data_IF_686248175133
#
_entry.id   IF_686248175133
#
_cell.length_a   1.000
_cell.length_b   1.000
_cell.length_c   1.000
_cell.angle_alpha   90.00
_cell.angle_beta   90.00
_cell.angle_gamma   90.00
#
_symmetry.space_group_name_H-M   'P 1'
#
loop_
_entity.id
_entity.type
_entity.pdbx_description
1 polymer ?
#
# COMPACT_ATOMS: atom_id res chain seq x y z
N UNK A 1 -20.34 11.05 -0.52
CA UNK A 1 -19.97 9.66 -1.63
C UNK A 1 -19.46 8.61 -0.91
N UNK A 2 -20.01 7.40 -0.77
CA UNK A 2 -19.84 6.12 -0.20
C UNK A 2 -18.83 4.92 -1.26
N UNK A 3 -18.01 4.77 -0.64
CA UNK A 3 -16.89 3.90 -1.24
C UNK A 3 -16.74 2.27 -0.34
N UNK A 4 -16.77 1.53 -1.18
CA UNK A 4 -16.54 0.11 -1.09
C UNK A 4 -15.35 -0.27 -0.80
N UNK A 5 -14.38 -0.43 -0.15
CA UNK A 5 -12.67 -0.64 0.14
C UNK A 5 -12.61 -1.98 0.01
N UNK A 6 -12.64 -3.41 -1.34
CA UNK A 6 -12.08 -4.39 -1.04
C UNK A 6 -10.90 -4.99 -1.27
N UNK A 7 -10.51 -5.75 0.49
CA UNK A 7 -8.76 -5.83 0.50
C UNK A 7 -9.22 -7.45 1.25
N UNK A 8 -7.52 -7.92 1.47
CA UNK A 8 -7.60 -9.61 1.85
C UNK A 8 -6.14 -9.28 2.84
N UNK A 9 -7.16 -9.27 4.30
CA UNK A 9 -6.43 -9.77 5.50
C UNK A 9 -6.83 -11.32 5.98
N UNK A 10 -6.02 -12.18 6.28
CA UNK A 10 -6.73 -14.00 6.32
C UNK A 10 -6.89 -13.56 8.06
N UNK A 11 -8.44 -13.90 8.27
CA UNK A 11 -8.96 -14.17 9.28
C UNK A 11 -7.89 -14.82 10.17
N UNK A 12 -8.57 -14.54 11.71
CA UNK A 12 -7.50 -14.85 13.12
C UNK A 12 -5.97 -14.59 12.62
N UNK A 13 -5.00 -13.64 11.87
CA UNK A 13 -4.28 -13.12 11.80
C UNK A 13 -4.04 -12.26 12.87
N UNK A 14 -2.80 -11.76 13.49
CA UNK A 14 -2.97 -10.32 14.25
C UNK A 14 -2.68 -9.39 13.63
N UNK A 15 -2.38 -9.22 12.16
CA UNK A 15 -2.73 -7.94 11.09
C UNK A 15 -4.55 -7.66 11.74
N UNK A 16 -5.32 -9.02 10.87
CA UNK A 16 -6.32 -9.02 11.23
C UNK A 16 -7.02 -7.82 11.99
N UNK A 17 -7.06 -8.13 13.57
CA UNK A 17 -7.43 -7.70 15.01
C UNK A 17 -6.44 -6.16 15.17
N UNK A 18 -5.58 -5.98 14.42
CA UNK A 18 -4.63 -4.90 14.88
C UNK A 18 -3.91 -4.26 13.00
N UNK A 19 -4.52 -4.25 12.46
CA UNK A 19 -4.02 -3.65 11.11
C UNK A 19 -3.88 -1.83 11.08
N UNK A 20 -2.79 -1.72 11.25
CA UNK A 20 -2.46 0.06 10.99
C UNK A 20 -1.19 -0.12 10.18
N UNK A 21 -1.77 1.08 9.19
CA UNK A 21 -0.19 1.04 8.65
C UNK A 21 -0.79 2.72 7.32
N UNK A 22 0.06 3.36 6.54
CA UNK A 22 -0.16 4.05 5.71
C UNK A 22 -1.00 3.97 5.12
N UNK A 23 -1.92 3.16 4.81
CA UNK A 23 -3.03 2.90 3.74
C UNK A 23 -4.47 2.96 5.06
N UNK A 24 -4.48 2.28 6.50
CA UNK A 24 -5.60 2.26 6.66
C UNK A 24 -5.33 3.79 7.57
N UNK A 25 -4.33 4.30 7.91
CA UNK A 25 -4.54 5.72 8.43
C UNK A 25 -4.95 6.73 7.14
N UNK A 26 -4.40 6.29 5.82
CA UNK A 26 -5.03 7.42 4.78
C UNK A 26 -6.80 6.95 4.64
N UNK A 27 -6.63 5.93 4.71
CA UNK A 27 -8.94 5.64 4.64
C UNK A 27 -9.24 6.43 6.08
N UNK A 28 -8.90 6.43 7.30
CA UNK A 28 -8.81 7.07 8.20
C UNK A 28 -9.23 8.69 8.03
N UNK A 29 -8.54 9.00 7.83
CA UNK A 29 -8.74 10.88 6.60
C UNK A 29 -9.72 10.67 6.23
N UNK A 30 -9.73 9.14 4.69
CA UNK A 30 -11.19 9.71 3.91
C UNK A 30 -12.23 9.13 4.85
N UNK A 31 -12.53 8.53 5.85
CA UNK A 31 -13.59 8.48 6.35
C UNK A 31 -14.37 9.74 7.21
N UNK A 32 -13.47 10.15 7.57
CA UNK A 32 -13.94 11.39 7.84
C UNK A 32 -14.52 12.67 6.66
N UNK A 33 -14.48 12.30 5.27
CA UNK A 33 -14.94 13.12 4.12
C UNK A 33 -16.41 12.03 3.68
N UNK A 34 -16.36 10.94 3.84
CA UNK A 34 -16.50 9.80 2.88
C UNK A 34 -17.43 8.41 4.09
N UNK A 35 -18.64 8.13 3.39
CA UNK A 35 -18.68 6.64 3.73
C UNK A 35 -17.86 5.61 3.72
N UNK A 36 -17.00 4.92 4.14
CA UNK A 36 -16.23 4.27 3.83
C UNK A 36 -17.15 2.36 4.54
N UNK A 37 -16.95 1.42 3.62
CA UNK A 37 -17.39 0.24 3.97
C UNK A 37 -16.12 -0.45 2.88
N UNK A 38 -15.24 -1.49 4.61
CA UNK A 38 -14.68 -2.33 3.97
C UNK A 38 -15.39 -4.21 4.00
N UNK A 39 -14.94 -4.73 2.54
CA UNK A 39 -14.92 -5.79 2.70
C UNK A 39 -13.88 -6.82 2.39
N UNK A 40 -13.65 -8.04 3.06
CA UNK A 40 -12.65 -8.75 3.62
C UNK A 40 -12.92 -9.70 2.51
N UNK A 41 -11.92 -9.65 1.08
CA UNK A 41 -12.51 -11.14 0.30
C UNK A 41 -12.23 -12.75 0.88
N UNK A 42 -11.29 -12.22 1.75
CA UNK A 42 -10.69 -13.47 2.48
C UNK A 42 -12.05 -13.88 3.31
N UNK A 43 -13.09 -13.31 3.55
CA UNK A 43 -13.85 -13.95 4.89
C UNK A 43 -15.47 -13.71 4.19
N UNK A 44 -15.58 -12.50 3.80
CA UNK A 44 -16.97 -11.84 3.01
C UNK A 44 -17.56 -13.42 1.68
N UNK A 45 -19.03 -13.03 2.03
CA UNK A 45 -19.41 -14.02 0.66
C UNK A 45 -19.68 -12.87 -0.70
N UNK A 46 -19.70 -13.48 -1.52
CA UNK A 46 -20.04 -12.72 -2.77
C UNK A 46 -21.10 -11.60 -2.48
N UNK A 47 -22.45 -12.16 -1.47
CA UNK A 47 -23.74 -11.44 -1.41
C UNK A 47 -23.32 -10.38 -0.70
N UNK A 48 -22.64 -10.61 0.56
CA UNK A 48 -22.03 -9.16 1.44
C UNK A 48 -21.86 -8.30 -0.04
N UNK A 49 -20.70 -8.51 -0.57
CA UNK A 49 -19.81 -7.08 -1.71
C UNK A 49 -21.25 -6.90 -2.57
N UNK A 50 -21.96 -7.55 -2.72
CA UNK A 50 -23.36 -7.23 -4.09
C UNK A 50 -23.78 -6.32 -3.57
N UNK A 51 -24.49 -6.70 -1.74
CA UNK A 51 -25.11 -5.65 -1.58
C UNK A 51 -24.21 -4.09 -0.95
N UNK A 52 -22.90 -4.09 -0.55
CA UNK A 52 -22.46 -3.08 -0.54
C UNK A 52 -21.88 -2.32 -1.78
N UNK A 53 -21.84 -3.23 -3.10
CA UNK A 53 -21.78 -2.63 -4.03
C UNK A 53 -23.10 -2.37 -5.39
N UNK A 54 -24.28 -2.52 -4.59
CA UNK A 54 -25.33 -1.87 -5.11
C UNK A 54 -25.55 -0.64 -4.46
N UNK A 55 -25.04 -0.10 -2.93
CA UNK A 55 -25.32 1.18 -2.95
C UNK A 55 -24.00 1.84 -2.46
N UNK A 56 -23.17 1.40 -3.14
CA UNK A 56 -21.84 2.41 -3.34
C UNK A 56 -22.08 3.25 -4.33
N UNK A 57 -20.73 4.36 -4.32
CA UNK A 57 -20.90 5.34 -5.03
C UNK A 57 -19.81 4.82 -6.00
N UNK A 58 -18.29 4.19 -5.45
CA UNK A 58 -17.12 3.75 -6.11
C UNK A 58 -16.37 2.78 -5.31
N UNK A 59 -16.01 2.04 -6.28
CA UNK A 59 -15.13 0.76 -5.41
C UNK A 59 -13.90 0.85 -5.71
N UNK A 60 -12.99 0.48 -4.52
CA UNK A 60 -11.41 0.48 -4.20
C UNK A 60 -11.17 -0.57 -3.74
N UNK A 61 -10.34 -1.43 -5.28
CA UNK A 61 -9.94 -2.89 -4.51
C UNK A 61 -8.60 -2.57 -4.41
N UNK A 62 -7.99 -2.87 -2.74
CA UNK A 62 -6.62 -3.02 -2.40
C UNK A 62 -6.00 -4.51 -3.05
N UNK A 63 -5.10 -4.07 -3.97
CA UNK A 63 -4.85 -5.96 -4.71
C UNK A 63 -3.71 -5.67 -5.69
N UNK A 64 -2.73 -7.01 -5.80
CA UNK A 64 -2.34 -6.90 -7.35
C UNK A 64 -3.15 -7.33 -8.33
N UNK A 65 -2.74 -6.83 -9.44
CA UNK A 65 -3.96 -7.61 -10.89
C UNK A 65 -4.08 -9.08 -10.90
N UNK A 66 -5.06 -9.56 -10.55
CA UNK A 66 -5.18 -11.10 -10.22
C UNK A 66 -5.52 -11.27 -9.11
N UNK A 67 -4.53 -10.96 -8.27
CA UNK A 67 -4.47 -10.91 -6.86
C UNK A 67 -5.80 -11.10 -5.83
N UNK A 68 -6.00 -12.15 -4.71
CA UNK A 68 -7.12 -12.47 -4.18
C UNK A 68 -8.28 -11.46 -4.20
N UNK A 69 -8.31 -10.46 -3.36
CA UNK A 69 -9.33 -9.70 -3.65
C UNK A 69 -9.54 -9.16 -5.22
N UNK A 70 -8.75 -8.75 -6.06
CA UNK A 70 -9.12 -8.71 -7.28
C UNK A 70 -9.97 -9.93 -8.26
N UNK A 71 -9.38 -11.19 -7.74
CA UNK A 71 -10.03 -12.71 -8.38
C UNK A 71 -11.41 -12.65 -7.60
N UNK A 72 -11.15 -11.82 -6.37
CA UNK A 72 -12.68 -12.44 -5.97
C UNK A 72 -14.16 -11.52 -6.26
N UNK A 73 -13.73 -10.22 -6.21
CA UNK A 73 -14.28 -9.30 -6.72
C UNK A 73 -15.26 -9.05 -8.18
N UNK A 74 -14.26 -9.70 -8.77
CA UNK A 74 -14.57 -9.41 -10.35
C UNK A 74 -15.65 -9.72 -10.71
N UNK A 75 -16.04 -11.18 -10.54
CA UNK A 75 -17.53 -11.77 -10.73
C UNK A 75 -18.76 -10.73 -10.19
N UNK A 76 -18.41 -10.39 -9.04
CA UNK A 76 -19.34 -9.55 -8.71
C UNK A 76 -19.98 -8.20 -9.55
N UNK A 77 -18.57 -7.63 -9.46
CA UNK A 77 -18.60 -6.22 -9.94
C UNK A 77 -18.74 -6.29 -11.62
N UNK A 78 -18.93 -7.59 -12.29
CA UNK A 78 -18.96 -7.56 -13.61
C UNK A 78 -21.12 -7.43 -13.67
N UNK A 79 -21.66 -7.85 -12.47
CA UNK A 79 -22.93 -7.15 -12.78
C UNK A 79 -23.28 -5.78 -12.59
N UNK A 80 -22.34 -5.19 -11.93
CA UNK A 80 -22.67 -3.41 -11.69
C UNK A 80 -21.42 -2.98 -12.77
N UNK A 81 -21.58 -2.76 -14.10
CA UNK A 81 -21.04 -2.12 -15.17
C UNK A 81 -20.44 -0.59 -14.95
N UNK A 82 -22.05 -0.41 -14.37
CA UNK A 82 -21.84 1.45 -13.50
C UNK A 82 -21.61 1.62 -12.53
N UNK A 83 -20.76 0.94 -12.08
CA UNK A 83 -20.15 1.57 -10.99
C UNK A 83 -18.55 1.47 -11.25
N UNK A 84 -18.03 2.63 -10.80
CA UNK A 84 -16.48 2.85 -11.26
C UNK A 84 -15.58 1.91 -10.44
N UNK A 85 -14.89 1.40 -10.65
CA UNK A 85 -13.70 0.72 -9.68
C UNK A 85 -12.34 1.02 -9.99
N UNK A 86 -11.87 1.26 -8.59
CA UNK A 86 -10.17 1.35 -9.07
C UNK A 86 -9.13 0.12 -8.22
N UNK A 87 -8.32 0.13 -8.66
CA UNK A 87 -7.03 -0.06 -8.09
C UNK A 87 -5.88 0.11 -7.36
N UNK A 88 -5.90 -0.25 -5.89
CA UNK A 88 -4.67 0.50 -5.14
C UNK A 88 -3.65 -0.66 -5.47
N UNK A 89 -2.66 -1.01 -6.61
CA UNK A 89 -2.12 -1.69 -6.76
C UNK A 89 -0.70 -1.76 -5.41
N UNK A 90 -1.19 -3.20 -4.89
CA UNK A 90 0.26 -3.08 -3.86
C UNK A 90 1.01 -4.89 -3.80
N UNK A 91 0.89 -4.91 -5.13
CA UNK A 91 2.13 -6.14 -5.59
C UNK A 91 2.75 -5.29 -7.04
N UNK A 92 3.75 -6.63 -7.76
CA UNK A 92 5.12 -6.17 -8.23
C UNK A 92 4.79 -6.77 -9.40
N UNK A 93 4.16 -7.63 -9.75
CA UNK A 93 3.49 -8.27 -11.31
C UNK A 93 2.93 -7.39 -12.06
N UNK A 94 3.76 -7.41 -13.13
CA UNK A 94 2.74 -6.67 -14.36
C UNK A 94 1.08 -7.24 -14.36
N UNK A 95 0.38 -6.35 -15.17
CA UNK A 95 -1.33 -6.42 -15.87
C UNK A 95 -0.91 -7.28 -16.51
N UNK A 96 -2.14 -8.22 -16.87
CA UNK A 96 -2.06 -9.05 -18.49
C UNK A 96 -2.60 -7.96 -18.98
N UNK A 97 -2.58 -9.00 -20.50
CA UNK A 97 -3.54 -8.37 -21.91
C UNK A 97 -5.04 -8.15 -21.41
N UNK A 98 -5.58 -6.71 -21.12
CA UNK A 98 -6.64 -6.50 -20.99
C UNK A 98 -6.83 -6.33 -18.97
N UNK A 99 -6.11 -6.02 -18.70
CA UNK A 99 -5.88 -5.66 -17.40
C UNK A 99 -6.42 -4.65 -17.23
N UNK A 100 -5.41 -3.56 -17.76
CA UNK A 100 -5.52 -2.04 -17.58
C UNK A 100 -6.76 -1.63 -17.67
N UNK A 101 -7.96 -2.28 -18.25
CA UNK A 101 -9.36 -1.83 -18.87
C UNK A 101 -10.24 -1.88 -18.40
N UNK A 102 -10.00 -2.69 -16.98
CA UNK A 102 -11.11 -3.57 -15.68
C UNK A 102 -11.31 -1.78 -14.79
N UNK A 103 -10.19 -1.17 -14.94
CA UNK A 103 -10.29 0.07 -13.66
C UNK A 103 -10.53 1.07 -14.15
N UNK A 104 -10.90 2.37 -13.55
CA UNK A 104 -11.13 3.51 -14.25
C UNK A 104 -9.83 4.33 -13.54
N UNK A 105 -9.32 3.88 -12.43
CA UNK A 105 -7.93 4.61 -12.04
C UNK A 105 -7.21 3.89 -11.56
N UNK A 106 -6.12 3.44 -11.76
CA UNK A 106 -4.81 3.09 -10.89
C UNK A 106 -4.19 3.61 -10.19
N UNK A 107 -3.56 3.63 -9.10
CA UNK A 107 -2.75 3.88 -7.92
C UNK A 107 -1.30 3.15 -7.85
N UNK A 108 -0.78 3.57 -7.62
CA UNK A 108 0.46 2.51 -7.79
C UNK A 108 1.30 3.61 -6.72
N UNK A 109 2.30 2.40 -5.89
CA UNK A 109 3.16 2.67 -4.84
C UNK A 109 4.48 3.43 -5.30
N UNK A 110 5.25 3.20 -6.10
CA UNK A 110 6.58 3.83 -6.93
C UNK A 110 6.57 4.06 -8.58
N UNK A 111 7.61 5.01 -8.76
CA UNK A 111 7.40 5.35 -10.37
C UNK A 111 8.21 4.10 -11.23
N UNK A 112 8.89 3.05 -10.50
CA UNK A 112 9.19 2.05 -11.14
C UNK A 112 8.26 1.32 -11.62
N UNK A 113 6.97 1.26 -11.17
CA UNK A 113 5.46 0.29 -12.18
C UNK A 113 5.12 1.31 -12.86
N UNK A 114 5.31 3.00 -13.26
CA UNK A 114 4.82 3.56 -14.13
C UNK A 114 5.05 2.70 -15.74
N UNK A 115 6.17 1.89 -16.24
CA UNK A 115 6.49 1.65 -17.09
C UNK A 115 5.36 0.42 -17.74
N UNK A 116 4.85 -0.40 -16.98
CA UNK A 116 3.67 -1.31 -16.87
C UNK A 116 1.98 -0.61 -17.15
N UNK A 117 2.07 0.55 -16.68
CA UNK A 117 0.60 0.94 -16.09
C UNK A 117 0.37 2.34 -17.27
N UNK A 118 1.93 2.91 -17.93
CA UNK A 118 1.96 4.23 -18.71
C UNK A 118 0.83 3.95 -20.36
N UNK A 119 -0.17 3.08 -20.00
CA UNK A 119 -0.98 3.23 -21.25
C UNK A 119 -2.48 3.56 -21.14
N UNK A 120 -2.65 3.13 -19.47
CA UNK A 120 -4.05 3.35 -18.78
C UNK A 120 -3.74 5.48 -18.60
N UNK A 121 -5.00 5.55 -18.70
CA UNK A 121 -5.21 7.33 -18.71
C UNK A 121 -5.17 8.16 -17.37
N UNK A 122 -5.49 7.16 -16.36
CA UNK A 122 -5.70 7.86 -15.09
C UNK A 122 -4.97 6.93 -14.20
N UNK A 123 -3.67 7.32 -14.21
CA UNK A 123 -2.47 6.83 -13.60
C UNK A 123 -2.08 7.76 -11.96
N UNK A 124 -2.43 7.17 -10.97
CA UNK A 124 -1.81 8.26 -9.53
C UNK A 124 -0.87 7.93 -9.05
N UNK A 125 0.11 7.97 -8.59
CA UNK A 125 0.74 7.85 -7.45
C UNK A 125 -0.21 8.04 -6.07
N UNK A 126 -0.02 6.93 -5.84
CA UNK A 126 -0.67 7.20 -3.90
C UNK A 126 -0.10 5.79 -3.06
N UNK A 127 0.73 6.40 -2.05
CA UNK A 127 1.64 6.11 -1.41
C UNK A 127 2.28 6.97 -0.22
N UNK A 128 2.62 6.01 1.07
CA UNK A 128 2.71 7.18 2.16
C UNK A 128 2.50 5.95 3.55
N UNK A 129 3.48 6.16 4.54
CA UNK A 129 3.27 6.01 5.80
C UNK A 129 2.34 7.36 6.62
N UNK A 130 2.29 6.22 8.36
CA UNK A 130 1.41 7.12 8.90
C UNK A 130 2.36 8.02 9.96
N UNK A 131 3.11 8.64 9.27
CA UNK A 131 3.90 10.20 10.09
C UNK A 131 3.55 10.49 11.85
N UNK A 132 2.24 10.48 11.83
CA UNK A 132 1.77 10.84 13.03
C UNK A 132 2.61 9.48 14.29
N UNK A 133 2.79 8.07 13.67
CA UNK A 133 3.33 7.59 14.45
C UNK A 133 4.66 7.32 14.13
N UNK A 134 4.92 6.85 12.75
CA UNK A 134 6.40 6.82 12.40
C UNK A 134 7.32 8.36 12.08
N UNK A 135 7.98 8.53 13.27
CA UNK A 135 8.58 9.87 13.21
C UNK A 135 10.02 9.85 14.53
N UNK A 136 10.66 10.44 13.82
CA UNK A 136 11.84 10.64 14.43
C UNK A 136 11.65 10.64 15.90
N UNK A 137 12.68 9.97 16.85
CA UNK A 137 12.49 10.31 17.95
C UNK A 137 13.98 10.35 18.86
N UNK A 138 14.14 11.23 19.29
CA UNK A 138 15.53 11.60 18.95
C UNK A 138 16.56 11.35 20.74
N UNK A 139 15.34 10.94 21.66
CA UNK A 139 15.64 10.62 23.02
C UNK A 139 15.73 9.44 23.06
N UNK A 140 15.13 8.42 22.24
CA UNK A 140 15.40 7.11 22.05
C UNK A 140 16.68 6.52 21.90
N UNK A 141 17.20 5.74 22.72
CA UNK A 141 19.38 5.35 22.32
C UNK A 141 18.58 4.52 21.04
N UNK A 142 19.80 4.47 20.79
CA UNK A 142 19.78 3.39 19.17
C UNK A 142 20.78 2.26 20.01
N UNK A 143 20.22 0.92 20.62
CA UNK A 143 20.53 0.03 20.80
C UNK A 143 20.71 -1.24 20.18
N UNK A 144 20.15 -1.02 18.80
CA UNK A 144 19.90 -1.74 17.78
C UNK A 144 20.65 -1.65 16.05
N UNK A 145 21.86 -2.40 16.28
CA UNK A 145 22.56 -2.02 15.17
C UNK A 145 21.87 -2.19 13.73
N UNK A 146 21.23 -3.31 14.17
CA UNK A 146 20.76 -3.60 12.63
C UNK A 146 18.59 -4.61 12.63
N UNK A 147 17.91 -3.48 11.97
CA UNK A 147 16.52 -3.83 12.69
C UNK A 147 16.01 -4.62 10.90
N UNK A 148 15.38 -5.68 10.68
CA UNK A 148 14.67 -6.10 9.75
C UNK A 148 13.25 -5.85 9.97
N UNK A 149 12.72 -5.88 8.70
CA UNK A 149 11.22 -5.96 9.12
C UNK A 149 10.17 -6.54 8.18
N UNK A 150 9.61 -7.23 8.71
CA UNK A 150 8.22 -8.16 7.92
C UNK A 150 8.87 -9.96 7.89
N UNK A 151 7.80 -10.11 7.36
CA UNK A 151 7.80 -11.89 7.61
C UNK A 151 9.41 -12.71 6.81
N UNK A 152 9.94 -13.42 7.40
CA UNK A 152 11.34 -14.22 6.95
C UNK A 152 11.03 -14.67 5.95
N UNK A 153 10.84 -14.88 5.07
CA UNK A 153 10.57 -15.24 3.50
C UNK A 153 11.64 -15.37 3.04
N UNK A 154 11.90 -16.05 1.75
CA UNK A 154 13.31 -16.30 1.24
C UNK A 154 13.60 -15.24 -0.18
N UNK A 155 12.67 -14.80 -0.31
CA UNK A 155 12.57 -13.36 -1.63
C UNK A 155 12.45 -11.68 -0.50
N UNK A 156 13.01 -12.10 0.86
CA UNK A 156 12.82 -10.84 2.17
C UNK A 156 14.27 -10.99 2.19
N UNK A 157 15.18 -12.20 1.65
CA UNK A 157 16.64 -12.36 2.13
C UNK A 157 16.86 -12.28 3.63
N UNK A 158 15.96 -12.66 4.74
CA UNK A 158 16.80 -12.13 5.93
C UNK A 158 17.34 -12.99 6.31
N UNK A 159 18.56 -13.32 5.32
CA UNK A 159 19.58 -14.28 5.61
C UNK A 159 20.97 -12.95 5.78
N UNK A 160 20.40 -11.76 5.15
CA UNK A 160 21.58 -10.89 4.87
C UNK A 160 22.01 -10.49 6.38
N UNK A 161 20.77 -10.45 7.54
CA UNK A 161 21.34 -10.14 8.76
C UNK A 161 22.41 -11.53 9.40
N UNK A 162 22.65 -12.21 9.14
CA UNK A 162 23.43 -13.23 9.18
C UNK A 162 25.21 -12.32 9.03
N UNK A 163 25.42 -11.97 7.98
CA UNK A 163 26.80 -11.32 7.49
C UNK A 163 26.85 -10.25 7.83
N UNK A 164 25.98 -9.84 8.95
CA UNK A 164 26.30 -8.24 9.92
C UNK A 164 26.73 -8.65 11.58
N UNK A 165 27.54 -7.87 11.72
CA UNK A 165 27.80 -7.81 12.97
C UNK A 165 27.48 -7.07 14.03
N UNK A 166 27.11 -6.86 15.49
CA UNK A 166 26.58 -5.83 16.57
C UNK A 166 24.86 -6.58 16.76
N UNK A 167 23.52 -6.25 17.31
CA UNK A 167 22.81 -6.18 17.61
C UNK A 167 21.94 -6.21 16.75
N UNK A 168 21.55 -7.26 16.18
CA UNK A 168 20.86 -7.72 15.01
C UNK A 168 19.54 -8.30 15.79
N UNK A 169 17.75 -7.43 14.98
CA UNK A 169 16.80 -7.99 15.29
C UNK A 169 16.13 -7.83 13.85
N UNK A 170 15.41 -9.15 14.35
CA UNK A 170 13.93 -9.10 12.98
C UNK A 170 12.77 -9.05 13.62
N UNK A 171 11.83 -8.02 12.97
CA UNK A 171 10.55 -8.27 13.06
C UNK A 171 9.39 -8.12 11.99
N UNK A 172 8.41 -9.28 12.23
CA UNK A 172 7.65 -9.53 11.33
C UNK A 172 6.71 -10.82 11.62
N UNK A 173 5.59 -11.07 10.90
CA UNK A 173 4.72 -12.24 10.42
C UNK A 173 5.24 -13.46 10.49
N UNK A 174 5.30 -14.62 11.84
CA UNK A 174 6.43 -16.11 11.56
C UNK A 174 5.06 -16.76 11.53
N UNK A 175 3.69 -16.34 10.86
CA UNK A 175 2.64 -17.73 10.85
C UNK A 175 3.40 -18.00 9.07
N UNK A 176 3.44 -19.49 8.76
CA UNK A 176 3.71 -20.24 7.90
C UNK A 176 5.10 -20.06 7.56
N UNK A 177 6.60 -19.24 8.11
CA UNK A 177 7.41 -19.34 8.50
C UNK A 177 7.85 -20.73 8.71
N UNK A 178 8.97 -21.46 7.74
CA UNK A 178 9.45 -22.74 8.13
C UNK A 178 10.24 -22.80 9.55
N UNK A 179 10.22 -23.52 10.59
CA UNK A 179 10.68 -23.76 11.86
C UNK A 179 12.26 -23.36 11.54
N UNK A 180 12.66 -24.36 10.77
CA UNK A 180 14.22 -24.25 10.63
C UNK A 180 14.73 -22.45 10.09
N UNK A 181 14.11 -21.67 9.27
CA UNK A 181 14.51 -20.67 9.30
C UNK A 181 14.52 -19.70 10.37
N UNK A 182 13.48 -19.61 10.82
CA UNK A 182 13.36 -19.29 12.49
C UNK A 182 14.40 -19.60 13.43
N UNK A 183 14.96 -20.97 13.57
CA UNK A 183 16.16 -21.73 14.22
C UNK A 183 17.45 -21.09 13.91
N UNK A 184 17.65 -21.09 12.35
CA UNK A 184 18.94 -20.87 11.90
C UNK A 184 19.22 -19.20 11.93
N UNK A 185 18.12 -18.35 11.70
CA UNK A 185 18.33 -16.61 12.22
C UNK A 185 18.46 -16.70 13.74
N UNK A 186 18.15 -17.29 14.59
CA UNK A 186 18.39 -17.58 16.49
C UNK A 186 19.47 -18.02 16.60
N UNK A 187 19.91 -19.24 15.80
CA UNK A 187 21.21 -19.28 16.32
C UNK A 187 22.59 -18.34 15.56
N UNK A 188 22.34 -17.80 14.60
CA UNK A 188 22.92 -16.28 13.79
C UNK A 188 23.16 -14.87 15.02
N UNK A 189 22.16 -15.60 16.29
CA UNK A 189 22.53 -14.28 17.11
C UNK A 189 21.95 -13.07 16.43
N UNK A 190 20.56 -13.44 16.07
CA UNK A 190 19.15 -12.43 15.17
C UNK A 190 18.17 -12.94 16.35
N UNK A 191 17.64 -11.51 17.05
CA UNK A 191 16.13 -11.53 17.84
C UNK A 191 15.65 -11.69 17.42
N UNK A 192 14.94 -12.99 16.81
CA UNK A 192 13.46 -13.30 16.05
C UNK A 192 12.10 -13.03 16.84
N UNK A 193 10.89 -11.72 16.40
CA UNK A 193 9.69 -11.34 16.82
C UNK A 193 9.37 -11.63 16.07
N UNK A 194 8.04 -12.02 16.55
CA UNK A 194 6.46 -12.04 15.81
C UNK A 194 6.12 -10.42 15.87
N UNK A 195 4.91 -10.63 14.98
CA UNK A 195 4.10 -9.01 14.52
C UNK A 195 4.11 -8.32 15.80
N UNK A 196 4.66 -7.56 16.07
CA UNK A 196 4.47 -6.17 16.62
C UNK A 196 2.79 -5.16 16.22
N UNK A 197 2.66 -4.57 16.73
CA UNK A 197 1.82 -3.46 16.68
C UNK A 197 2.33 -1.95 16.09
N UNK A 198 1.53 -1.15 15.39
CA UNK A 198 2.29 -0.25 14.81
C UNK A 198 3.25 0.66 15.35
N UNK A 199 2.77 0.74 16.66
CA UNK A 199 3.55 1.77 17.15
C UNK A 199 4.57 1.60 17.74
N UNK A 200 4.41 0.09 18.45
CA UNK A 200 5.80 -0.84 19.00
C UNK A 200 6.76 -0.75 17.58
N UNK A 201 6.50 -1.00 16.38
CA UNK A 201 6.80 -0.79 15.31
C UNK A 201 7.97 0.11 15.68
N UNK A 202 7.24 0.79 15.51
CA UNK A 202 7.92 2.46 15.49
C UNK A 202 8.85 2.98 16.86
N UNK A 203 8.94 1.81 17.72
CA UNK A 203 10.24 2.19 18.73
C UNK A 203 11.42 1.46 18.13
N UNK A 204 10.73 0.19 17.62
CA UNK A 204 12.41 -0.55 17.13
C UNK A 204 12.40 0.23 16.01
N UNK A 205 12.02 1.14 15.17
CA UNK A 205 12.73 1.83 14.14
C UNK A 205 13.49 2.81 14.99
N UNK A 206 13.17 3.44 15.75
CA UNK A 206 14.01 4.49 16.70
C UNK A 206 14.50 4.05 17.69
N UNK A 207 15.05 2.66 18.06
CA UNK A 207 15.94 2.11 18.48
C UNK A 207 17.41 1.49 17.44
N UNK A 208 16.84 1.41 15.88
CA UNK A 208 17.67 1.08 15.05
C UNK A 208 18.58 1.94 14.64
N UNK A 209 20.12 1.73 14.81
CA UNK A 209 21.19 2.62 13.47
C UNK A 209 20.83 2.38 12.52
N UNK A 210 20.32 0.99 11.83
CA UNK A 210 20.22 0.74 10.47
C UNK A 210 18.70 -0.35 10.07
N UNK A 211 18.38 0.46 8.86
CA UNK A 211 17.04 -0.96 8.70
C UNK A 211 17.84 -1.08 7.60
N UNK A 212 17.85 -2.75 7.23
CA UNK A 212 18.22 -3.34 6.15
C UNK A 212 16.86 -3.83 5.45
N UNK A 213 16.39 -3.52 4.14
CA UNK A 213 15.52 -3.70 3.72
C UNK A 213 15.75 -4.44 1.82
N UNK A 214 16.07 -6.06 2.39
CA UNK A 214 17.18 -6.93 1.53
C UNK A 214 15.76 -7.77 0.62
N UNK A 215 14.59 -7.25 0.53
CA UNK A 215 13.89 -7.59 -0.43
C UNK A 215 14.34 -7.43 -2.44
N UNK A 216 14.28 -9.03 -2.53
CA UNK A 216 14.06 -9.14 -3.81
C UNK A 216 13.26 -8.08 -4.62
N UNK A 217 13.64 -8.08 -5.67
CA UNK A 217 12.66 -6.95 -6.64
C UNK A 217 11.26 -6.58 -6.41
N UNK A 218 10.92 -8.08 -6.58
CA UNK A 218 9.22 -8.70 -6.31
C UNK A 218 8.67 -8.60 -4.88
N UNK A 219 9.73 -8.59 -3.87
CA UNK A 219 10.11 -9.14 -2.02
C UNK A 219 8.69 -7.88 -1.63
N UNK A 220 8.16 -7.13 -2.02
CA UNK A 220 8.07 -6.05 -1.39
C UNK A 220 9.09 -4.87 -0.88
N UNK A 221 8.83 -4.34 0.63
CA UNK A 221 9.46 -3.41 1.44
C UNK A 221 9.41 -2.25 1.02
N UNK A 222 8.65 -1.41 0.50
CA UNK A 222 8.38 -0.20 0.16
C UNK A 222 8.18 0.57 0.98
N UNK A 223 7.04 0.06 2.01
CA UNK A 223 6.68 0.61 3.00
C UNK A 223 7.97 0.52 4.19
N UNK A 224 8.73 -0.67 4.77
CA UNK A 224 9.20 -0.41 5.50
C UNK A 224 10.68 0.64 5.14
N UNK A 225 11.06 1.48 3.63
CA UNK A 225 11.88 1.89 3.69
C UNK A 225 11.48 3.45 4.12
N UNK A 226 9.95 3.60 3.99
CA UNK A 226 9.72 4.94 3.75
C UNK A 226 9.68 5.11 5.53
N UNK A 227 9.00 3.98 6.37
CA UNK A 227 8.83 3.78 7.66
C UNK A 227 10.58 3.61 8.37
N UNK A 228 11.34 3.29 7.91
CA UNK A 228 12.76 3.98 8.68
C UNK A 228 13.28 5.37 8.14
N UNK A 229 13.15 5.93 6.63
CA UNK A 229 13.25 6.94 6.64
C UNK A 229 12.38 8.47 7.61
N UNK A 230 11.22 8.06 7.79
CA UNK A 230 10.36 9.07 8.63
C UNK A 230 10.71 9.00 9.97
N UNK A 231 11.08 7.55 10.61
CA UNK A 231 11.96 7.85 11.97
C UNK A 231 13.20 7.93 11.96
N UNK A 232 13.92 8.45 11.26
CA UNK A 232 15.56 9.27 10.79
C UNK A 232 15.86 8.02 11.21
N UNK A 233 15.98 6.95 10.46
CA UNK A 233 16.91 5.58 10.66
C UNK A 233 17.37 5.32 9.09
N UNK A 234 18.75 5.48 9.42
CA UNK A 234 19.40 4.89 8.00
C UNK A 234 18.49 3.57 7.19
N UNK A 235 19.09 3.50 5.96
CA UNK A 235 18.58 2.57 5.21
C UNK A 235 19.30 2.08 4.37
N UNK A 236 19.38 0.65 4.61
CA UNK A 236 19.90 -0.38 3.58
C UNK A 236 19.05 -1.09 2.64
N UNK A 237 19.32 -0.73 1.41
CA UNK A 237 18.28 -1.00 0.39
C UNK A 237 19.57 -2.06 -0.80
N UNK A 238 19.17 -3.38 -1.01
CA UNK A 238 20.03 -4.10 -1.84
C UNK A 238 20.63 -3.02 -3.15
N UNK A 239 21.61 -3.16 -4.19
CA UNK A 239 21.64 -2.46 -5.28
C UNK A 239 20.67 -2.92 -6.89
N UNK A 240 19.84 -4.13 -6.54
CA UNK A 240 19.63 -5.13 -7.70
C UNK A 240 17.96 -4.82 -7.06
N UNK A 241 17.41 -4.12 -6.20
CA UNK A 241 16.24 -3.51 -6.04
C UNK A 241 15.99 -1.89 -6.42
N UNK A 242 15.78 -1.91 -7.65
CA UNK A 242 15.69 -0.17 -8.48
C UNK A 242 14.31 0.30 -7.23
N UNK A 243 13.27 -0.27 -7.52
CA UNK A 243 12.54 0.24 -6.93
C UNK A 243 12.51 0.60 -5.54
N UNK A 244 13.21 0.05 -4.61
CA UNK A 244 13.17 0.50 -3.51
C UNK A 244 14.25 1.73 -3.08
N UNK A 245 15.33 1.51 -4.09
CA UNK A 245 16.31 2.75 -4.19
C UNK A 245 15.36 3.48 -4.54
N UNK A 246 14.62 4.38 -5.00
CA UNK A 246 14.01 5.08 -5.70
C UNK A 246 13.51 5.94 -4.84
N UNK A 247 12.98 4.93 -3.29
CA UNK A 247 12.14 5.31 -2.20
C UNK A 247 13.21 6.28 -1.41
N UNK A 248 14.94 5.80 -1.55
CA UNK A 248 16.19 6.74 -0.71
C UNK A 248 16.17 7.69 -0.79
N UNK A 249 15.55 8.60 -2.40
CA UNK A 249 16.56 9.87 -2.97
C UNK A 249 14.84 10.70 -2.73
N UNK A 250 13.78 9.99 -3.09
CA UNK A 250 12.54 10.35 -3.27
C UNK A 250 11.80 11.19 -1.68
N UNK A 251 10.66 12.01 -1.75
CA UNK A 251 9.84 12.46 -0.39
C UNK A 251 9.52 11.43 0.48
N UNK A 252 9.73 11.70 1.52
CA UNK A 252 8.80 10.65 2.90
C UNK A 252 7.18 11.54 2.23
N UNK A 253 6.33 10.44 1.80
CA UNK A 253 5.04 10.58 1.21
C UNK A 253 4.19 10.42 2.99
N UNK A 254 3.56 11.52 3.47
CA UNK A 254 2.42 10.83 4.43
C UNK A 254 1.18 10.22 4.26
N UNK A 255 0.41 9.74 5.12
CA UNK A 255 -0.81 9.26 5.28
C UNK A 255 -1.83 10.63 4.45
N UNK A 256 -1.38 11.94 4.80
CA UNK A 256 -2.37 12.63 4.53
C UNK A 256 -1.97 13.16 2.85
N UNK A 257 -0.87 13.11 2.29
CA UNK A 257 -0.57 12.97 1.30
C UNK A 257 -1.25 11.40 0.23
N UNK A 258 -1.01 10.75 1.09
CA UNK A 258 -1.77 9.50 0.27
C UNK A 258 -3.27 9.59 0.20
N UNK A 259 -4.24 10.18 1.24
CA UNK A 259 -5.41 10.34 2.04
C UNK A 259 -5.76 11.18 0.39
N UNK A 260 -4.93 12.68 0.18
CA UNK A 260 -5.48 13.47 -1.21
C UNK A 260 -5.33 12.82 -2.15
N UNK A 261 -4.15 11.89 -3.11
CA UNK A 261 -3.82 11.45 -3.56
C UNK A 261 -5.36 10.25 -4.02
N UNK A 262 -5.73 9.51 -3.01
CA UNK A 262 -6.97 8.62 -2.99
C UNK A 262 -8.25 8.82 -3.09
N UNK A 263 -8.39 10.69 -2.41
CA UNK A 263 -9.54 11.24 -2.83
C UNK A 263 -9.98 11.99 -4.39
N UNK A 264 -8.53 12.13 -5.02
CA UNK A 264 -8.54 12.67 -6.29
C UNK A 264 -8.87 11.31 -7.23
N UNK A 265 -8.31 10.63 -6.70
CA UNK A 265 -8.56 9.59 -7.92
C UNK A 265 -10.14 8.79 -7.91
N UNK A 266 -10.65 8.79 -6.66
CA UNK A 266 -11.70 8.30 -6.47
C UNK A 266 -12.70 9.30 -6.71
N UNK A 267 -12.69 10.68 -6.72
CA UNK A 267 -13.47 11.76 -7.87
C UNK A 267 -13.10 11.76 -9.23
N UNK A 268 -12.01 11.20 -9.70
CA UNK A 268 -11.84 11.05 -10.89
C UNK A 268 -12.70 9.74 -11.68
N UNK A 269 -12.66 8.80 -11.02
CA UNK A 269 -13.47 7.76 -11.63
C UNK A 269 -14.86 7.50 -11.47
N UNK A 270 -15.38 8.58 -10.53
CA UNK A 270 -16.77 8.92 -10.91
C UNK A 270 -17.26 10.21 -11.84
N UNK A 271 -16.05 11.02 -12.27
CA UNK A 271 -16.55 12.33 -13.33
C UNK A 271 -15.83 11.68 -14.45
N UNK A 272 -15.25 10.38 -14.68
CA UNK A 272 -14.77 10.49 -15.88
C UNK A 272 -14.52 8.62 -15.73
N UNK A 273 -15.86 7.78 -15.55
CA UNK A 273 -15.70 6.77 -16.05
C UNK A 273 -14.88 6.40 -17.36
N UNK A 274 -14.13 5.43 -16.68
CA UNK A 274 -13.33 4.85 -18.47
C UNK A 274 -14.61 4.28 -19.09
N UNK A 275 -14.83 4.20 -20.60
CA UNK A 275 -15.67 4.01 -21.45
C UNK A 275 -15.83 3.00 -22.02
N UNK A 276 -14.52 1.87 -21.59
CA UNK A 276 -13.97 0.88 -22.38
C UNK A 276 -14.98 -0.28 -21.19
N UNK A 277 -15.78 0.25 -20.46
CA UNK A 277 -16.75 -1.11 -19.76
C UNK A 277 -18.50 -1.03 -20.59
N UNK A 278 -18.49 -0.06 -21.83
CA UNK A 278 -19.86 -0.22 -22.22
C UNK A 278 -20.03 -0.55 -23.90
N UNK A 279 -18.38 -0.44 -24.11
CA UNK A 279 -18.04 -1.41 -25.79
C UNK A 279 -17.03 -1.77 -25.95
N UNK A 280 -15.94 -2.66 -26.70
CA UNK A 280 -15.58 -2.50 -27.22
C UNK A 280 -15.40 -1.47 -28.64
N UNK A 281 -14.61 -0.89 -29.02
CA UNK A 281 -14.33 0.21 -29.96
C UNK A 281 -14.38 1.39 -29.64
N UNK A 282 -13.24 2.13 -30.26
CA UNK A 282 -12.84 3.68 -30.84
C UNK A 282 -11.75 4.29 -29.93
N UNK A 283 -11.06 5.01 -30.18
CA UNK A 283 -9.91 6.05 -30.31
C UNK A 283 -10.90 7.44 -30.22
N UNK A 284 -9.77 8.16 -28.76
CA UNK A 284 -9.77 8.87 -28.65
C UNK A 284 -9.89 9.66 -27.40
N UNK A 285 -8.70 10.20 -27.00
CA UNK A 285 -8.31 11.50 -26.22
C UNK A 285 -7.22 11.74 -25.42
N UNK A 286 -6.56 12.77 -26.03
CA UNK A 286 -5.04 13.38 -25.49
C UNK A 286 -6.16 14.97 -25.58
N UNK A 287 -6.14 15.10 -24.18
CA UNK A 287 -6.22 16.71 -24.09
C UNK A 287 -5.54 17.03 -22.60
N UNK A 288 -4.66 17.46 -22.69
CA UNK A 288 -3.63 18.01 -21.46
C UNK A 288 -4.25 17.99 -20.25
N UNK A 289 -3.56 16.92 -19.42
CA UNK A 289 -3.93 16.44 -17.76
C UNK A 289 -3.49 17.73 -17.01
N UNK A 290 -2.61 18.39 -17.65
CA UNK A 290 -2.07 19.46 -16.35
C UNK A 290 -3.11 20.91 -15.72
N UNK A 291 -3.78 21.55 -16.91
CA UNK A 291 -4.82 21.85 -16.13
C UNK A 291 -6.04 21.90 -15.43
N UNK A 292 -6.31 20.28 -15.72
CA UNK A 292 -7.63 18.90 -15.43
C UNK A 292 -7.20 18.91 -14.19
N UNK A 293 -5.94 18.35 -13.66
CA UNK A 293 -5.03 17.68 -12.40
C UNK A 293 -5.48 19.25 -11.12
N UNK A 294 -5.22 20.11 -11.93
CA UNK A 294 -5.66 20.92 -11.21
C UNK A 294 -6.50 21.73 -10.63
N UNK A 295 -7.62 21.78 -11.14
CA UNK A 295 -9.16 21.34 -11.09
C UNK A 295 -9.42 20.80 -10.09
N UNK A 296 -9.47 19.52 -10.34
CA UNK A 296 -10.05 18.12 -9.26
C UNK A 296 -8.97 18.53 -8.38
N UNK A 297 -7.81 18.57 -8.24
CA UNK A 297 -7.16 18.87 -6.70
C UNK A 297 -7.89 19.77 -6.01
N UNK A 298 -8.15 20.94 -7.06
CA UNK A 298 -8.66 22.02 -5.94
C UNK A 298 -9.94 21.33 -5.70
N UNK A 299 -11.11 20.79 -6.22
CA UNK A 299 -12.01 20.36 -5.94
C UNK A 299 -12.31 19.17 -4.40
N UNK A 300 -11.02 18.12 -4.59
CA UNK A 300 -10.82 17.13 -3.87
C UNK A 300 -10.47 18.03 -2.42
N UNK A 301 -9.63 19.12 -2.63
CA UNK A 301 -8.82 19.84 -1.56
C UNK A 301 -9.87 20.77 -0.97
N UNK A 302 -10.85 21.05 -1.26
CA UNK A 302 -11.52 22.43 -1.07
C UNK A 302 -12.59 21.54 0.05
N UNK A 303 -12.75 19.94 -0.14
CA UNK A 303 -13.32 19.33 1.09
C UNK A 303 -12.12 19.22 3.02
N UNK A 304 -10.83 19.21 2.28
CA UNK A 304 -9.71 19.07 3.03
C UNK A 304 -9.27 20.21 3.73
N UNK A 305 -9.31 21.31 3.14
CA UNK A 305 -8.26 22.69 3.41
C UNK A 305 -9.32 23.08 4.58
N UNK A 306 -10.61 22.80 4.49
CA UNK A 306 -11.71 23.38 5.89
C UNK A 306 -10.95 22.64 6.88
N UNK A 307 -10.16 21.91 7.15
CA UNK A 307 -9.47 21.14 8.27
C UNK A 307 -8.75 21.41 8.73
N UNK A 308 -7.42 22.35 8.04
CA UNK A 308 -5.84 22.23 8.17
C UNK A 308 -5.82 23.85 9.28
N UNK A 309 -7.19 24.20 9.40
CA UNK A 309 -7.69 25.52 10.01
C UNK A 309 -8.41 24.91 11.51
N UNK A 310 -8.51 23.96 12.05
CA UNK A 310 -8.81 23.41 13.51
C UNK A 310 -7.88 22.68 13.91
#
# INVERSE_FOLDING_TARGET
MRVTIVYGVPPGSRKFDMWHDGFTAAVEVLSDLHDIEWINALSATPQMLERAVAATDVVLVKSSFGGAPDAWSRPVLAHFPSVPTCLMISGTGPPRRGDLGRFDVLFHETDWYLPFVARHPNVIHAFGVDTTIMRPRREVPKDIDWLMVGQPAFYKRPDELLSLTGRRVLVGDLRGVPERTIRDLVNGGIDVLDFVPYHELAEYYARATTVVVACTLHGGGERSVLEARACGTDVRVPEDNPKLRELLAGPIHDHQYYARQLAIGLTLALEQPMPLRSKLGSHAHRRTAESRWASLARRALRGMDRWSSR
#
